data_IF_888872573086
#
_entry.id   IF_888872573086
#
_cell.length_a   1.000
_cell.length_b   1.000
_cell.length_c   1.000
_cell.angle_alpha   90.00
_cell.angle_beta   90.00
_cell.angle_gamma   90.00
#
_symmetry.space_group_name_H-M   'P 1'
#
loop_
_entity.id
_entity.type
_entity.pdbx_description
1 polymer ?
#
# COMPACT_ATOMS: atom_id res chain seq x y z
N UNK A 1 -86.13 -45.70 -0.92
CA UNK A 1 -84.63 -44.28 -0.94
C UNK A 1 -83.56 -44.85 -1.48
N UNK A 2 -83.27 -43.65 -2.02
CA UNK A 2 -82.26 -43.69 -3.26
C UNK A 2 -80.77 -43.12 -3.69
N UNK A 3 -80.18 -44.41 -3.70
CA UNK A 3 -78.55 -44.82 -3.22
C UNK A 3 -78.21 -43.42 -4.68
N UNK A 4 -77.24 -42.77 -3.73
CA UNK A 4 -76.34 -41.59 -4.93
C UNK A 4 -74.93 -41.92 -4.89
N UNK A 5 -74.73 -42.77 -6.44
CA UNK A 5 -73.61 -43.37 -6.78
C UNK A 5 -72.57 -41.81 -6.77
N UNK A 6 -72.24 -41.45 -6.29
CA UNK A 6 -70.53 -40.07 -6.86
C UNK A 6 -69.54 -40.94 -7.08
N UNK A 7 -69.78 -40.79 -8.65
CA UNK A 7 -68.64 -40.61 -9.55
C UNK A 7 -67.35 -39.51 -9.33
N UNK A 8 -66.68 -39.91 -8.60
CA UNK A 8 -65.01 -39.48 -8.43
C UNK A 8 -64.80 -39.40 -9.81
N UNK A 9 -65.02 -38.50 -11.10
CA UNK A 9 -63.78 -38.29 -11.80
C UNK A 9 -61.86 -38.14 -11.53
N UNK A 10 -61.22 -38.92 -12.13
CA UNK A 10 -60.18 -38.90 -11.74
C UNK A 10 -59.62 -37.41 -12.39
N UNK A 11 -58.30 -36.50 -11.68
CA UNK A 11 -58.20 -35.21 -12.22
C UNK A 11 -56.69 -35.82 -12.91
N UNK A 12 -56.56 -35.19 -14.16
CA UNK A 12 -55.38 -35.99 -15.44
C UNK A 12 -53.95 -35.58 -14.74
N UNK A 13 -53.75 -36.46 -14.48
CA UNK A 13 -51.70 -36.37 -13.69
C UNK A 13 -51.00 -35.74 -15.36
N UNK A 14 -50.74 -34.50 -14.74
CA UNK A 14 -50.28 -33.88 -16.12
C UNK A 14 -49.06 -34.66 -15.69
N UNK A 15 -49.00 -35.43 -17.02
CA UNK A 15 -47.41 -36.07 -17.06
C UNK A 15 -46.47 -35.05 -17.26
N UNK A 16 -45.95 -34.65 -16.45
CA UNK A 16 -44.32 -33.66 -16.46
C UNK A 16 -43.54 -34.28 -17.29
N UNK A 17 -42.65 -33.78 -18.43
CA UNK A 17 -41.97 -34.09 -19.54
C UNK A 17 -40.36 -34.49 -18.60
N UNK A 18 -40.08 -35.90 -18.43
CA UNK A 18 -38.55 -36.05 -18.29
C UNK A 18 -37.71 -35.37 -19.21
N UNK A 19 -37.29 -34.80 -18.29
CA UNK A 19 -35.45 -34.40 -19.13
C UNK A 19 -35.12 -34.73 -19.71
N UNK A 20 -34.62 -34.46 -20.98
CA UNK A 20 -34.15 -35.25 -21.97
C UNK A 20 -32.11 -35.58 -21.39
N UNK A 21 -32.28 -36.96 -22.02
CA UNK A 21 -30.19 -36.58 -21.50
C UNK A 21 -29.85 -35.97 -22.13
N UNK A 22 -29.85 -35.51 -23.02
CA UNK A 22 -29.15 -34.23 -23.51
C UNK A 22 -28.72 -32.90 -23.09
N UNK A 23 -30.47 -32.36 -22.54
CA UNK A 23 -30.97 -31.39 -21.63
C UNK A 23 -30.03 -31.27 -20.38
N UNK A 24 -29.74 -32.37 -19.88
CA UNK A 24 -29.10 -33.10 -19.04
C UNK A 24 -27.81 -32.83 -18.97
N UNK A 25 -27.19 -33.11 -20.08
CA UNK A 25 -25.65 -32.82 -20.64
C UNK A 25 -25.46 -31.53 -20.31
N UNK A 26 -26.28 -31.11 -21.44
CA UNK A 26 -26.00 -29.37 -21.85
C UNK A 26 -25.87 -28.43 -20.35
N UNK A 27 -26.51 -28.60 -19.46
CA UNK A 27 -27.04 -28.17 -18.45
C UNK A 27 -25.19 -28.33 -17.92
N UNK A 28 -25.19 -29.51 -17.38
CA UNK A 28 -23.75 -30.02 -17.05
C UNK A 28 -22.67 -29.43 -17.26
N UNK A 29 -22.67 -29.09 -18.58
CA UNK A 29 -21.32 -28.31 -19.49
C UNK A 29 -21.51 -26.93 -19.08
N UNK A 30 -22.69 -26.24 -18.83
CA UNK A 30 -22.98 -24.84 -19.12
C UNK A 30 -22.57 -24.80 -17.58
N UNK A 31 -22.99 -25.42 -16.38
CA UNK A 31 -22.47 -24.91 -14.95
C UNK A 31 -20.90 -25.16 -14.95
N UNK A 32 -20.44 -26.31 -15.66
CA UNK A 32 -19.45 -26.77 -15.69
C UNK A 32 -18.23 -25.08 -15.98
N UNK A 33 -18.79 -24.73 -17.22
CA UNK A 33 -18.34 -24.19 -17.71
C UNK A 33 -18.25 -22.39 -17.02
N UNK A 34 -19.60 -21.93 -16.58
CA UNK A 34 -19.56 -20.88 -15.31
C UNK A 34 -18.93 -20.90 -14.11
N UNK A 35 -18.75 -21.95 -13.69
CA UNK A 35 -17.50 -22.32 -12.54
C UNK A 35 -16.26 -22.21 -12.79
N UNK A 36 -15.87 -22.80 -13.92
CA UNK A 36 -14.19 -22.12 -14.19
C UNK A 36 -14.57 -20.76 -14.84
N UNK A 37 -15.35 -19.88 -15.18
CA UNK A 37 -15.30 -18.88 -15.62
C UNK A 37 -15.29 -18.11 -13.92
N UNK A 38 -16.24 -18.31 -13.23
CA UNK A 38 -16.26 -18.26 -11.67
C UNK A 38 -15.00 -17.88 -11.33
N UNK A 39 -14.30 -19.03 -11.28
CA UNK A 39 -13.14 -19.33 -10.33
C UNK A 39 -12.03 -18.62 -11.29
N UNK A 40 -12.20 -18.46 -12.34
CA UNK A 40 -10.78 -17.38 -12.76
C UNK A 40 -11.01 -16.07 -12.24
N UNK A 41 -12.36 -14.91 -12.47
CA UNK A 41 -12.62 -14.04 -11.96
C UNK A 41 -12.11 -13.64 -10.64
N UNK A 42 -12.85 -14.51 -9.60
CA UNK A 42 -12.40 -14.51 -7.96
C UNK A 42 -10.68 -14.39 -7.78
N UNK A 43 -10.05 -15.67 -8.46
CA UNK A 43 -8.88 -15.08 -8.62
C UNK A 43 -7.65 -14.18 -8.77
N UNK A 44 -8.49 -13.63 -10.09
CA UNK A 44 -8.29 -12.24 -10.63
C UNK A 44 -8.39 -10.81 -10.07
N UNK A 45 -9.46 -10.96 -9.29
CA UNK A 45 -10.18 -9.95 -8.45
C UNK A 45 -9.17 -9.98 -7.00
N UNK A 46 -9.10 -10.93 -6.44
CA UNK A 46 -8.59 -11.25 -5.22
C UNK A 46 -7.52 -10.47 -5.25
N UNK A 47 -6.46 -10.55 -6.54
CA UNK A 47 -5.05 -10.30 -6.45
C UNK A 47 -4.76 -9.08 -6.81
N UNK A 48 -6.03 -8.77 -8.01
CA UNK A 48 -5.87 -7.17 -7.93
C UNK A 48 -6.21 -6.38 -6.66
N UNK A 49 -7.02 -6.63 -5.82
CA UNK A 49 -8.09 -5.85 -4.62
C UNK A 49 -6.38 -6.29 -3.67
N UNK A 50 -5.64 -6.63 -3.63
CA UNK A 50 -5.00 -7.64 -2.52
C UNK A 50 -3.31 -6.65 -2.91
N UNK A 51 -3.39 -6.28 -4.13
CA UNK A 51 -2.15 -5.57 -4.60
C UNK A 51 -2.26 -4.19 -4.58
N UNK A 52 -3.92 -3.66 -5.16
CA UNK A 52 -4.23 -2.13 -4.75
C UNK A 52 -3.79 -1.28 -3.08
N UNK A 53 -4.51 -2.64 -2.14
CA UNK A 53 -4.09 -2.28 -1.06
C UNK A 53 -3.20 -2.44 -0.78
N UNK A 54 -2.21 -3.12 -0.82
CA UNK A 54 -0.42 -2.95 -0.28
C UNK A 54 -0.48 -1.52 -1.19
N UNK A 55 -0.25 -1.59 -2.15
CA UNK A 55 0.27 -0.26 -2.69
C UNK A 55 -0.34 0.88 -1.69
N UNK A 56 -1.57 1.21 -1.21
CA UNK A 56 -2.52 1.92 -0.67
C UNK A 56 -1.62 2.18 0.91
N UNK A 57 -1.57 1.05 1.11
CA UNK A 57 -0.88 0.98 2.53
C UNK A 57 0.48 1.78 2.28
N UNK A 58 1.18 1.20 1.58
CA UNK A 58 2.90 1.57 1.84
C UNK A 58 2.85 3.37 1.12
N UNK A 59 1.99 3.29 0.38
CA UNK A 59 1.75 5.38 0.16
C UNK A 59 1.42 5.66 1.40
N UNK A 60 0.28 5.45 2.08
CA UNK A 60 -0.13 5.86 3.35
C UNK A 60 1.02 6.24 4.48
N UNK A 61 1.80 5.06 4.61
CA UNK A 61 2.75 5.08 5.18
C UNK A 61 4.35 6.23 4.98
N UNK A 62 4.71 6.34 3.76
CA UNK A 62 5.28 6.93 3.51
C UNK A 62 4.82 8.62 4.10
N UNK A 63 3.93 8.60 3.32
CA UNK A 63 2.98 9.80 3.08
C UNK A 63 3.10 10.30 4.68
N UNK A 64 3.03 9.55 6.13
CA UNK A 64 2.95 9.69 6.88
C UNK A 64 4.30 9.77 7.58
N UNK A 65 5.23 8.94 7.34
CA UNK A 65 7.06 9.66 7.27
C UNK A 65 6.99 11.05 7.40
N UNK A 66 6.78 11.57 5.75
CA UNK A 66 7.45 12.80 5.19
C UNK A 66 6.32 13.99 6.29
N UNK A 67 5.02 13.45 6.42
CA UNK A 67 4.53 14.84 7.41
C UNK A 67 5.49 14.82 8.66
N UNK A 68 5.46 13.59 9.33
CA UNK A 68 6.22 13.43 10.60
C UNK A 68 8.11 14.58 10.45
N UNK A 69 8.29 14.00 8.71
CA UNK A 69 9.58 15.07 9.02
C UNK A 69 9.45 16.06 8.23
N UNK A 70 8.56 16.71 7.73
CA UNK A 70 8.22 18.17 7.55
C UNK A 70 7.22 18.74 8.98
N UNK A 71 7.16 17.78 9.46
CA UNK A 71 7.00 18.73 11.20
C UNK A 71 8.19 18.73 11.55
N UNK A 72 9.03 18.13 11.93
CA UNK A 72 10.26 18.08 12.38
C UNK A 72 11.22 19.61 11.86
N UNK A 73 10.66 19.34 10.41
CA UNK A 73 11.99 20.51 10.16
C UNK A 73 11.26 21.64 10.13
N UNK A 74 9.81 22.15 10.07
CA UNK A 74 9.24 22.96 10.21
C UNK A 74 9.09 23.39 11.91
N UNK A 75 9.66 22.45 12.93
CA UNK A 75 9.47 22.55 14.42
C UNK A 75 11.21 23.47 14.27
N UNK A 76 11.85 23.65 13.36
CA UNK A 76 13.16 24.44 13.65
C UNK A 76 13.23 25.64 13.37
N UNK A 77 12.41 26.27 13.20
CA UNK A 77 12.46 27.96 13.93
C UNK A 77 12.63 28.44 15.09
N UNK A 78 13.62 28.47 14.85
CA UNK A 78 14.93 28.76 16.67
C UNK A 78 14.29 30.21 16.63
N UNK A 79 13.63 30.78 17.61
CA UNK A 79 13.98 31.91 18.23
C UNK A 79 15.33 32.22 19.35
N UNK A 80 16.38 31.38 19.00
CA UNK A 80 17.91 31.17 19.71
C UNK A 80 18.68 30.90 18.71
N UNK A 81 20.54 31.74 18.81
CA UNK A 81 21.20 31.53 17.76
C UNK A 81 21.74 30.39 18.33
N UNK A 82 21.70 28.98 18.04
CA UNK A 82 22.48 28.26 18.44
C UNK A 82 23.15 27.60 17.20
N UNK A 83 24.46 27.17 16.68
CA UNK A 83 25.18 26.68 15.29
C UNK A 83 24.44 25.69 15.45
N UNK A 84 24.03 25.58 14.17
CA UNK A 84 23.40 24.20 13.66
C UNK A 84 24.28 23.43 12.43
N UNK A 85 24.58 22.32 12.27
CA UNK A 85 24.84 21.96 11.56
C UNK A 85 24.48 20.86 11.10
N UNK A 86 24.55 20.20 9.54
CA UNK A 86 23.65 19.27 9.31
C UNK A 86 24.61 18.45 8.57
N UNK A 87 25.19 17.68 9.09
CA UNK A 87 26.19 16.28 8.14
C UNK A 87 25.10 15.40 7.34
N UNK A 88 25.48 14.92 6.24
CA UNK A 88 24.86 14.40 5.05
C UNK A 88 25.77 13.47 4.97
N UNK A 89 25.81 12.06 4.88
CA UNK A 89 26.10 10.81 4.98
C UNK A 89 25.44 10.45 3.75
N UNK A 90 25.84 9.77 2.27
CA UNK A 90 24.77 9.05 1.41
C UNK A 90 23.73 8.68 1.70
N UNK A 91 23.67 8.07 3.19
CA UNK A 91 22.62 6.98 3.58
C UNK A 91 22.09 7.17 5.11
N UNK A 92 22.53 8.97 5.46
CA UNK A 92 22.55 9.28 6.78
C UNK A 92 22.27 10.48 7.08
N UNK A 93 21.31 11.09 7.38
CA UNK A 93 21.18 12.72 7.87
C UNK A 93 21.18 12.95 9.47
N UNK A 94 22.38 13.86 9.50
CA UNK A 94 22.45 14.00 11.01
C UNK A 94 22.13 15.60 10.78
N UNK A 95 21.24 15.81 12.26
CA UNK A 95 20.86 17.62 12.52
C UNK A 95 20.88 17.72 14.07
N UNK A 96 22.30 18.37 13.43
CA UNK A 96 22.83 18.51 15.71
C UNK A 96 21.94 19.92 15.78
N UNK A 97 21.74 19.84 16.82
CA UNK A 97 21.83 20.70 17.96
C UNK A 97 22.37 21.04 19.04
N UNK A 98 22.76 22.01 20.06
CA UNK A 98 23.40 22.18 21.13
C UNK A 98 23.26 20.95 22.03
N UNK A 99 22.25 20.67 22.20
CA UNK A 99 21.56 19.88 23.50
C UNK A 99 21.44 18.54 23.06
N UNK A 100 21.16 18.09 21.75
CA UNK A 100 20.36 16.95 20.80
C UNK A 100 21.12 16.95 19.58
N UNK A 101 21.29 15.30 19.14
CA UNK A 101 21.58 15.01 17.40
C UNK A 101 20.52 14.17 17.63
N UNK A 102 19.77 14.73 15.88
CA UNK A 102 18.57 14.01 15.80
C UNK A 102 19.30 13.37 14.25
N UNK A 103 19.57 11.79 13.94
CA UNK A 103 19.64 10.72 13.07
C UNK A 103 18.56 10.38 12.48
N UNK A 104 18.00 10.70 11.21
CA UNK A 104 17.82 9.73 10.13
C UNK A 104 18.86 8.64 9.48
N UNK A 105 18.38 7.65 9.50
CA UNK A 105 19.41 6.79 8.86
C UNK A 105 18.26 5.80 8.14
N UNK A 106 18.82 5.33 6.61
CA UNK A 106 17.82 3.85 5.98
C UNK A 106 18.84 2.44 6.56
N UNK A 107 17.73 1.68 6.93
CA UNK A 107 18.16 0.39 7.76
C UNK A 107 17.38 -0.55 7.01
N UNK A 108 17.79 -1.46 6.80
CA UNK A 108 17.06 -2.65 5.84
C UNK A 108 15.81 -1.87 5.33
N UNK A 109 15.77 -1.04 4.01
CA UNK A 109 14.98 -0.10 3.35
C UNK A 109 13.95 0.42 4.28
N UNK A 110 14.25 0.69 5.93
CA UNK A 110 13.53 0.80 6.54
C UNK A 110 14.08 2.49 7.46
N UNK A 111 13.07 3.44 6.87
CA UNK A 111 13.92 4.57 7.31
C UNK A 111 13.48 5.12 8.94
N UNK A 112 15.05 4.99 9.64
CA UNK A 112 14.73 5.12 11.10
C UNK A 112 15.30 6.41 11.72
N UNK A 113 14.55 7.28 13.18
CA UNK A 113 15.47 8.34 13.65
C UNK A 113 15.43 7.61 14.79
N UNK A 114 16.90 8.33 14.97
CA UNK A 114 17.23 8.15 16.71
C UNK A 114 17.89 10.08 17.03
N UNK A 115 17.31 9.85 18.09
CA UNK A 115 17.68 11.20 19.03
C UNK A 115 18.73 11.26 20.07
N UNK A 116 19.97 11.49 20.16
CA UNK A 116 20.86 11.28 21.40
C UNK A 116 20.87 12.80 22.22
N UNK A 117 20.46 12.90 23.43
CA UNK A 117 20.69 12.06 24.13
C UNK A 117 19.05 11.83 24.33
N UNK A 118 18.41 10.27 24.18
CA UNK A 118 17.27 9.91 24.24
C UNK A 118 17.20 8.43 24.41
N UNK A 119 16.39 8.01 25.08
CA UNK A 119 16.28 6.65 25.53
C UNK A 119 15.91 5.68 24.78
N UNK A 120 15.43 5.72 23.68
CA UNK A 120 14.93 5.13 22.52
C UNK A 120 14.82 5.99 21.19
N UNK A 121 15.38 5.45 19.57
CA UNK A 121 15.36 5.76 18.15
C UNK A 121 13.31 5.58 18.04
N UNK A 122 12.69 6.83 18.11
CA UNK A 122 11.62 7.31 17.56
C UNK A 122 11.53 6.52 16.49
N UNK A 123 10.72 5.03 15.90
CA UNK A 123 10.42 4.72 14.78
C UNK A 123 9.48 4.97 13.74
N UNK A 124 10.18 6.12 12.65
CA UNK A 124 9.37 6.56 11.69
C UNK A 124 8.86 5.53 10.45
N UNK A 125 7.97 4.31 10.95
CA UNK A 125 7.64 3.47 9.94
C UNK A 125 7.63 3.81 8.69
N UNK A 126 8.52 3.69 7.69
CA UNK A 126 8.68 3.08 6.22
C UNK A 126 9.58 2.55 5.40
N UNK A 127 8.47 1.25 5.03
CA UNK A 127 9.40 0.48 4.28
C UNK A 127 9.43 0.57 2.65
N UNK A 128 10.45 -0.15 2.27
CA UNK A 128 11.08 0.13 0.58
C UNK A 128 12.02 1.00 0.44
N UNK A 129 11.90 2.29 1.45
CA UNK A 129 12.96 3.58 0.97
C UNK A 129 14.50 3.01 0.96
N UNK A 130 14.90 3.44 -0.22
CA UNK A 130 15.99 3.29 -1.54
C UNK A 130 17.24 4.07 -0.79
N UNK A 131 16.59 4.97 -1.37
CA UNK A 131 17.29 6.55 -1.47
C UNK A 131 16.56 7.77 -0.52
N UNK A 132 17.42 8.34 0.16
CA UNK A 132 17.81 9.31 1.04
C UNK A 132 18.56 10.33 0.44
N UNK A 133 18.39 11.11 -0.49
CA UNK A 133 19.37 12.50 -0.53
C UNK A 133 18.79 13.87 0.60
N UNK A 134 19.68 14.93 0.41
CA UNK A 134 19.42 16.16 0.54
C UNK A 134 20.58 16.83 -0.18
N UNK A 135 20.25 17.81 -0.31
CA UNK A 135 20.77 18.75 -1.51
C UNK A 135 20.30 19.95 -0.70
N UNK A 136 21.26 20.96 -0.42
CA UNK A 136 21.66 22.25 -0.68
C UNK A 136 20.79 22.97 -1.67
N UNK A 137 19.85 23.38 -2.13
CA UNK A 137 19.17 24.68 -3.03
C UNK A 137 19.69 25.98 -3.04
N UNK A 138 20.32 26.47 -1.96
CA UNK A 138 20.84 27.58 -2.01
C UNK A 138 22.11 27.62 -1.05
N UNK A 139 23.57 28.14 -2.21
CA UNK A 139 24.59 27.75 -1.22
C UNK A 139 25.02 28.54 -0.21
N UNK A 140 24.43 29.96 -0.18
CA UNK A 140 24.15 30.66 1.00
C UNK A 140 23.34 30.50 1.77
N UNK A 141 22.34 29.81 0.96
CA UNK A 141 20.92 30.15 2.47
C UNK A 141 20.73 29.03 3.37
N UNK A 142 19.94 29.22 3.84
CA UNK A 142 19.39 27.86 5.17
C UNK A 142 18.42 26.76 4.29
N UNK A 143 18.22 26.68 2.27
CA UNK A 143 17.26 25.98 1.96
C UNK A 143 17.85 24.34 1.78
N UNK A 144 17.09 23.81 1.69
CA UNK A 144 17.52 22.41 1.83
C UNK A 144 16.28 21.58 1.14
N UNK A 145 16.71 20.38 0.00
CA UNK A 145 16.04 19.44 -0.47
C UNK A 145 15.78 18.00 0.20
N UNK A 146 14.92 17.59 0.44
CA UNK A 146 15.08 16.37 0.60
C UNK A 146 14.13 15.39 0.00
N UNK A 147 15.00 14.54 -0.49
CA UNK A 147 14.98 13.65 -1.18
C UNK A 147 14.73 12.02 -1.28
N UNK A 148 13.42 11.51 -1.25
CA UNK A 148 12.95 10.32 -0.61
C UNK A 148 12.73 9.19 -1.70
N UNK A 149 13.25 8.38 -1.90
CA UNK A 149 13.27 7.32 -3.35
C UNK A 149 12.64 6.13 -2.51
N UNK A 150 11.40 5.15 -3.15
CA UNK A 150 10.57 4.41 -2.50
C UNK A 150 10.66 3.03 -3.51
N UNK A 151 11.42 2.29 -3.21
CA UNK A 151 11.25 1.12 -3.93
C UNK A 151 9.64 0.63 -4.01
N UNK A 152 8.98 0.15 -4.80
CA UNK A 152 7.45 -0.76 -4.54
C UNK A 152 7.75 -2.05 -4.77
N UNK A 153 7.38 -2.75 -3.83
CA UNK A 153 7.90 -4.13 -3.60
C UNK A 153 7.46 -4.36 -4.86
N UNK A 154 7.48 -4.81 -6.50
CA UNK A 154 6.75 -5.31 -7.11
C UNK A 154 7.11 -6.49 -7.74
N UNK A 155 7.31 -7.41 -7.93
CA UNK A 155 7.26 -8.77 -8.60
C UNK A 155 6.41 -9.00 -9.91
N UNK A 156 6.81 -8.50 -10.67
CA UNK A 156 5.92 -8.53 -11.70
C UNK A 156 6.52 -9.37 -12.31
N UNK A 157 5.32 -10.46 -12.70
CA UNK A 157 5.18 -12.06 -13.59
C UNK A 157 4.98 -11.37 -15.10
N UNK A 158 6.21 -10.42 -15.51
CA UNK A 158 6.26 -10.03 -17.13
C UNK A 158 7.80 -10.20 -17.06
N UNK A 159 7.66 -10.74 -18.69
CA UNK A 159 9.06 -10.92 -18.92
C UNK A 159 10.04 -9.86 -19.12
N UNK A 160 9.69 -8.97 -18.65
CA UNK A 160 10.29 -7.56 -18.01
C UNK A 160 10.21 -7.06 -16.52
N UNK A 161 10.61 -7.38 -15.47
CA UNK A 161 10.28 -6.25 -14.26
C UNK A 161 10.99 -4.93 -14.17
N UNK A 162 10.12 -4.19 -14.64
CA UNK A 162 10.19 -2.67 -13.73
C UNK A 162 9.93 -2.27 -12.44
N UNK A 163 10.34 -2.25 -11.59
CA UNK A 163 10.87 -1.54 -10.33
C UNK A 163 10.09 -0.17 -10.57
N UNK A 164 8.93 -0.01 -10.28
CA UNK A 164 8.09 1.32 -10.06
C UNK A 164 8.35 1.69 -9.07
N UNK A 165 9.55 3.02 -8.78
CA UNK A 165 10.47 4.16 -7.91
C UNK A 165 8.83 5.35 -7.83
N UNK A 166 8.57 5.54 -6.55
CA UNK A 166 7.97 6.61 -6.30
C UNK A 166 9.65 8.11 -5.02
N UNK A 167 9.21 9.08 -6.22
CA UNK A 167 10.14 10.01 -5.07
C UNK A 167 9.29 10.93 -4.75
N UNK A 168 9.97 11.40 -3.25
CA UNK A 168 9.29 12.54 -2.46
C UNK A 168 10.18 13.27 -2.37
N UNK A 169 9.99 15.09 -2.42
CA UNK A 169 10.83 15.99 -2.29
C UNK A 169 9.94 16.69 -1.38
N UNK A 170 10.82 17.16 0.06
CA UNK A 170 10.89 18.02 0.97
C UNK A 170 11.56 19.00 0.35
N UNK A 171 10.86 20.56 0.91
CA UNK A 171 11.93 21.22 0.86
C UNK A 171 11.79 22.23 2.53
N UNK A 172 12.92 22.43 3.21
CA UNK A 172 13.11 23.15 4.22
C UNK A 172 13.75 24.17 4.29
N UNK A 173 13.58 25.23 5.14
CA UNK A 173 14.74 26.47 5.18
C UNK A 173 14.58 26.21 6.99
N UNK A 174 16.08 26.35 7.33
CA UNK A 174 16.41 25.80 8.46
C UNK A 174 17.23 27.30 8.63
N UNK A 175 16.25 28.41 9.37
CA UNK A 175 16.81 29.65 10.05
C UNK A 175 18.26 29.88 10.74
#
# INVERSE_FOLDING_TARGET
MRNRNATLRPLPLVRRKGFTLVELMVACVMSVGLMAIMVSMTATFERSAAEVIARCKLAQEADLAMARLADDLRGFNSTRPETRTLFIAPEELQIIFSDRTITYSVQNETLVRSVEPGPEPDLIVAHYLQHLQVQRIDPQGPMFKFSLSFALPFREHRANPRALERAYHLIAVLP
#
